data_IF_559767025776
#
_entry.id   IF_559767025776
#
_cell.length_a   1.000
_cell.length_b   1.000
_cell.length_c   1.000
_cell.angle_alpha   90.00
_cell.angle_beta   90.00
_cell.angle_gamma   90.00
#
_symmetry.space_group_name_H-M   'P 1'
#
loop_
_entity.id
_entity.type
_entity.pdbx_description
1 polymer ?
#
# COMPACT_ATOMS: atom_id res chain seq x y z
N UNK A 1 -32.98 41.53 -22.32
CA UNK A 1 -32.32 42.28 -21.02
C UNK A 1 -30.87 41.98 -21.16
N UNK A 2 -30.14 42.77 -20.65
CA UNK A 2 -28.69 42.44 -20.94
C UNK A 2 -27.96 42.71 -19.46
N UNK A 3 -26.64 42.16 -19.19
CA UNK A 3 -26.18 42.05 -17.77
C UNK A 3 -24.94 42.72 -17.96
N UNK A 4 -24.07 43.22 -16.95
CA UNK A 4 -22.84 43.50 -16.94
C UNK A 4 -22.25 42.04 -16.99
N UNK A 5 -20.86 42.46 -16.90
CA UNK A 5 -20.07 41.49 -16.66
C UNK A 5 -20.13 40.80 -15.24
N UNK A 6 -20.31 41.47 -14.21
CA UNK A 6 -20.58 41.15 -12.70
C UNK A 6 -21.82 40.93 -12.53
N UNK A 7 -22.94 41.01 -12.97
CA UNK A 7 -24.42 40.54 -12.77
C UNK A 7 -23.97 38.93 -13.44
N UNK A 8 -23.71 38.81 -14.79
CA UNK A 8 -23.64 37.50 -15.96
C UNK A 8 -22.40 36.76 -14.74
N UNK A 9 -21.46 36.96 -14.20
CA UNK A 9 -20.14 36.10 -13.42
C UNK A 9 -21.54 35.69 -12.11
N UNK A 10 -22.26 37.11 -11.23
CA UNK A 10 -22.83 36.23 -10.65
C UNK A 10 -24.27 35.18 -10.62
N UNK A 11 -24.77 35.33 -11.66
CA UNK A 11 -26.08 34.01 -12.25
C UNK A 11 -25.54 32.75 -12.50
N UNK A 12 -24.10 33.04 -13.55
CA UNK A 12 -23.35 32.04 -13.85
C UNK A 12 -22.82 31.35 -12.13
N UNK A 13 -22.73 31.56 -10.79
CA UNK A 13 -22.18 31.27 -9.79
C UNK A 13 -20.49 31.19 -10.65
N UNK A 14 -19.90 32.30 -11.53
CA UNK A 14 -18.65 32.11 -11.13
C UNK A 14 -17.81 33.95 -10.85
N UNK A 15 -16.59 34.12 -11.38
CA UNK A 15 -16.18 35.58 -10.54
C UNK A 15 -16.14 36.16 -12.13
N UNK A 16 -16.07 37.49 -12.18
CA UNK A 16 -15.51 38.43 -13.37
C UNK A 16 -14.28 38.21 -13.87
N UNK A 17 -13.15 37.35 -13.22
CA UNK A 17 -11.51 37.22 -13.53
C UNK A 17 -12.37 35.85 -14.53
N UNK A 18 -12.76 35.11 -14.25
CA UNK A 18 -13.20 33.57 -14.49
C UNK A 18 -13.66 33.96 -16.33
N UNK A 19 -14.65 35.10 -15.81
CA UNK A 19 -15.67 35.49 -17.50
C UNK A 19 -14.40 36.24 -18.24
N UNK A 20 -13.47 36.89 -17.93
CA UNK A 20 -12.38 37.56 -18.47
C UNK A 20 -11.20 36.12 -18.92
N UNK A 21 -11.05 35.25 -18.39
CA UNK A 21 -9.99 34.07 -18.84
C UNK A 21 -10.81 33.36 -19.62
N UNK A 22 -12.45 33.42 -19.51
CA UNK A 22 -12.93 32.30 -20.74
C UNK A 22 -12.94 33.11 -21.97
N UNK A 23 -13.10 34.42 -21.76
CA UNK A 23 -13.04 35.80 -23.61
C UNK A 23 -11.08 35.54 -23.58
N UNK A 24 -10.18 35.23 -22.88
CA UNK A 24 -8.94 35.64 -23.28
C UNK A 24 -8.39 34.31 -24.18
N UNK A 25 -9.29 33.02 -23.64
CA UNK A 25 -8.95 31.63 -24.07
C UNK A 25 -9.95 31.17 -25.18
N UNK A 26 -10.51 32.40 -25.77
CA UNK A 26 -11.85 31.92 -26.32
C UNK A 26 -13.27 31.02 -26.48
N UNK A 27 -13.17 30.62 -24.93
CA UNK A 27 -14.44 29.73 -24.56
C UNK A 27 -15.63 30.39 -24.41
N UNK A 28 -15.38 32.12 -24.72
CA UNK A 28 -17.25 32.94 -24.50
C UNK A 28 -16.52 34.05 -25.50
N UNK A 29 -17.27 34.03 -26.34
CA UNK A 29 -17.40 35.41 -27.15
C UNK A 29 -17.54 36.48 -26.32
N UNK A 30 -16.79 37.46 -26.67
CA UNK A 30 -16.79 39.20 -26.21
C UNK A 30 -18.49 39.86 -26.98
N UNK A 31 -19.07 39.98 -25.88
CA UNK A 31 -20.55 40.88 -26.21
C UNK A 31 -20.12 42.01 -27.01
N UNK A 32 -20.93 42.39 -27.82
CA UNK A 32 -21.49 44.02 -28.19
C UNK A 32 -21.23 44.90 -27.17
N UNK A 33 -20.66 45.91 -27.13
CA UNK A 33 -20.58 46.99 -26.36
C UNK A 33 -21.58 47.84 -26.51
N UNK A 34 -22.47 48.51 -25.59
CA UNK A 34 -23.29 49.89 -25.54
C UNK A 34 -22.62 51.40 -26.16
N UNK A 35 -23.88 51.91 -26.22
CA UNK A 35 -23.40 52.97 -26.69
C UNK A 35 -22.45 53.72 -25.64
N UNK A 36 -22.19 53.54 -24.03
CA UNK A 36 -21.82 54.11 -23.28
C UNK A 36 -20.43 53.45 -23.05
N UNK A 37 -20.02 52.15 -23.80
CA UNK A 37 -18.93 51.36 -23.87
C UNK A 37 -18.97 50.42 -22.63
N UNK A 38 -19.62 50.21 -22.15
CA UNK A 38 -19.91 48.83 -21.14
C UNK A 38 -20.59 47.76 -22.10
N UNK A 39 -20.11 46.10 -21.84
CA UNK A 39 -20.15 44.95 -22.51
C UNK A 39 -21.57 44.46 -22.14
N UNK A 40 -22.32 44.10 -23.18
CA UNK A 40 -23.74 43.91 -22.95
C UNK A 40 -23.77 42.27 -23.04
N UNK A 41 -24.25 41.56 -22.01
CA UNK A 41 -24.21 39.92 -21.87
C UNK A 41 -25.71 39.82 -21.86
N UNK A 42 -26.07 38.61 -23.02
CA UNK A 42 -27.28 38.59 -23.10
C UNK A 42 -27.21 36.75 -22.68
N UNK A 43 -28.55 36.23 -22.76
CA UNK A 43 -28.46 34.80 -22.32
C UNK A 43 -28.11 33.80 -22.84
N UNK A 44 -28.18 33.88 -24.39
CA UNK A 44 -26.73 32.98 -24.71
C UNK A 44 -25.79 33.15 -23.78
N UNK A 45 -24.79 34.24 -23.80
CA UNK A 45 -23.51 34.10 -22.70
C UNK A 45 -23.77 33.44 -21.46
N UNK A 46 -25.04 33.35 -20.88
CA UNK A 46 -24.86 33.02 -19.68
C UNK A 46 -25.11 31.36 -19.75
N UNK A 47 -26.34 30.66 -20.50
CA UNK A 47 -25.90 29.41 -21.29
C UNK A 47 -24.67 28.88 -21.53
N UNK A 48 -23.91 29.62 -22.15
CA UNK A 48 -22.19 29.19 -22.58
C UNK A 48 -21.49 29.32 -21.65
N UNK A 49 -21.78 29.86 -20.15
CA UNK A 49 -21.00 29.97 -18.87
C UNK A 49 -21.55 28.87 -18.13
N UNK A 50 -22.48 28.38 -18.14
CA UNK A 50 -23.63 27.67 -17.21
C UNK A 50 -22.64 26.37 -18.30
N UNK A 51 -22.81 25.88 -19.25
CA UNK A 51 -22.61 24.44 -19.82
C UNK A 51 -20.94 24.44 -19.76
N UNK A 52 -20.00 25.16 -19.44
CA UNK A 52 -18.76 25.66 -19.78
C UNK A 52 -18.31 24.52 -18.13
N UNK A 53 -19.06 25.85 -16.89
CA UNK A 53 -19.12 25.36 -15.93
C UNK A 53 -19.52 23.90 -15.34
N UNK A 54 -20.42 23.11 -15.76
CA UNK A 54 -20.98 22.18 -15.83
C UNK A 54 -20.33 20.85 -16.25
N UNK A 55 -19.42 21.19 -17.31
CA UNK A 55 -18.32 20.16 -17.97
C UNK A 55 -17.03 20.33 -17.42
N UNK A 56 -16.23 21.70 -16.99
CA UNK A 56 -15.38 21.42 -15.85
C UNK A 56 -15.83 20.82 -14.11
N UNK A 57 -17.52 21.45 -14.09
CA UNK A 57 -17.57 20.38 -12.51
C UNK A 57 -17.81 18.94 -12.88
N UNK A 58 -17.71 18.26 -13.70
CA UNK A 58 -17.63 17.13 -14.18
C UNK A 58 -16.36 16.54 -13.91
N UNK A 59 -14.93 17.54 -14.19
CA UNK A 59 -13.77 16.96 -14.78
C UNK A 59 -13.25 17.32 -16.25
N UNK A 60 -13.46 17.55 -16.91
CA UNK A 60 -13.59 17.68 -18.33
C UNK A 60 -12.39 19.29 -18.26
N UNK A 61 -11.85 18.56 -18.89
CA UNK A 61 -10.12 20.04 -18.72
C UNK A 61 -10.68 20.92 -19.92
N UNK A 62 -10.51 22.20 -19.55
CA UNK A 62 -11.12 23.73 -19.99
C UNK A 62 -10.58 23.67 -21.66
N UNK A 63 -9.47 22.67 -21.63
CA UNK A 63 -9.16 23.15 -23.49
C UNK A 63 -10.36 22.04 -24.09
N UNK A 64 -10.68 21.08 -23.28
CA UNK A 64 -11.83 19.86 -24.06
C UNK A 64 -13.15 20.31 -24.25
N UNK A 65 -13.59 21.41 -23.13
CA UNK A 65 -14.89 21.60 -23.53
C UNK A 65 -15.57 21.75 -24.73
N UNK A 66 -15.05 22.49 -25.37
CA UNK A 66 -15.77 22.62 -26.44
C UNK A 66 -15.62 21.48 -28.19
N UNK A 67 -14.34 19.99 -27.42
CA UNK A 67 -14.48 19.21 -28.22
C UNK A 67 -15.54 18.39 -27.52
N UNK A 68 -15.61 18.00 -26.56
CA UNK A 68 -17.23 17.46 -25.83
C UNK A 68 -17.79 17.98 -26.36
N UNK A 69 -18.71 18.90 -26.56
CA UNK A 69 -19.89 19.82 -27.57
C UNK A 69 -19.93 19.18 -28.74
N UNK A 70 -19.11 18.47 -29.64
CA UNK A 70 -19.10 18.60 -30.76
C UNK A 70 -20.11 17.20 -31.03
N UNK A 71 -20.32 16.38 -30.15
CA UNK A 71 -20.93 15.19 -29.87
C UNK A 71 -20.32 13.99 -30.73
N UNK A 72 -19.15 13.92 -31.43
CA UNK A 72 -18.19 13.43 -32.16
C UNK A 72 -18.05 12.14 -30.95
N UNK A 73 -17.36 10.73 -32.17
CA UNK A 73 -16.83 9.93 -31.53
C UNK A 73 -15.86 10.38 -30.49
N UNK A 74 -15.10 11.79 -30.85
CA UNK A 74 -14.06 11.97 -29.80
C UNK A 74 -14.60 12.53 -28.43
N UNK A 75 -15.84 13.16 -28.75
CA UNK A 75 -16.27 13.70 -27.40
C UNK A 75 -16.79 12.72 -26.93
N UNK A 76 -17.50 11.70 -27.36
CA UNK A 76 -18.01 10.17 -26.96
C UNK A 76 -16.56 10.08 -26.15
N UNK A 77 -15.25 9.42 -26.45
CA UNK A 77 -14.07 9.05 -25.55
C UNK A 77 -13.32 9.65 -24.38
N UNK A 78 -13.45 10.81 -24.63
CA UNK A 78 -13.28 11.90 -23.50
C UNK A 78 -13.95 11.61 -22.37
N UNK A 79 -15.50 11.38 -22.73
CA UNK A 79 -16.27 11.04 -21.73
C UNK A 79 -16.19 10.21 -21.45
N UNK A 80 -16.10 9.02 -21.67
CA UNK A 80 -15.93 7.38 -21.00
C UNK A 80 -14.93 7.24 -20.61
N UNK A 81 -13.41 7.80 -20.50
CA UNK A 81 -12.20 7.90 -20.42
C UNK A 81 -12.56 8.59 -18.85
N UNK A 82 -13.09 10.07 -18.92
CA UNK A 82 -12.94 10.46 -17.51
C UNK A 82 -13.90 9.87 -16.76
N UNK A 83 -15.37 8.98 -17.06
CA UNK A 83 -16.29 8.06 -16.25
C UNK A 83 -15.16 6.77 -15.80
N UNK A 84 -14.27 6.08 -16.49
CA UNK A 84 -13.18 5.36 -16.31
C UNK A 84 -12.65 5.35 -15.28
N UNK A 85 -11.37 6.87 -15.36
CA UNK A 85 -10.48 7.12 -14.61
C UNK A 85 -11.46 7.42 -13.00
N UNK A 86 -12.75 7.89 -13.11
CA UNK A 86 -13.69 8.25 -11.81
C UNK A 86 -14.11 7.36 -11.06
N UNK A 87 -14.15 6.00 -11.68
CA UNK A 87 -14.47 4.75 -11.49
C UNK A 87 -13.75 4.05 -10.79
N UNK A 88 -11.69 4.18 -11.18
CA UNK A 88 -10.76 3.91 -10.46
C UNK A 88 -10.65 4.41 -9.30
N UNK A 89 -11.09 5.70 -9.22
CA UNK A 89 -10.95 6.62 -8.08
C UNK A 89 -11.26 6.36 -7.11
N UNK A 90 -13.02 6.26 -7.39
CA UNK A 90 -14.41 5.42 -6.41
C UNK A 90 -13.88 4.01 -5.89
N UNK A 91 -13.29 3.46 -6.65
CA UNK A 91 -13.07 2.08 -5.92
C UNK A 91 -11.51 2.42 -5.45
N UNK A 92 -10.34 2.98 -5.85
CA UNK A 92 -9.14 3.00 -4.39
C UNK A 92 -9.52 3.71 -3.28
N UNK A 93 -10.69 5.05 -3.59
CA UNK A 93 -11.12 5.48 -1.93
C UNK A 93 -11.94 4.36 -1.24
N UNK A 94 -12.16 3.97 -1.90
CA UNK A 94 -13.46 2.78 -1.26
C UNK A 94 -12.72 1.42 -0.33
N UNK A 95 -11.19 1.26 -1.16
CA UNK A 95 -10.24 0.28 -0.80
C UNK A 95 -9.67 0.74 0.82
N UNK A 96 -9.26 2.09 0.42
CA UNK A 96 -8.54 2.82 1.79
C UNK A 96 -9.82 2.85 2.69
N UNK A 97 -11.01 3.80 2.68
CA UNK A 97 -12.46 2.97 3.72
C UNK A 97 -12.11 1.72 4.33
N UNK A 98 -12.03 0.83 3.57
CA UNK A 98 -12.10 -0.75 4.47
C UNK A 98 -10.59 -0.59 5.24
N UNK A 99 -9.82 0.01 4.69
CA UNK A 99 -8.58 -0.45 5.37
C UNK A 99 -8.56 0.26 6.56
N UNK A 100 -9.94 1.92 6.41
CA UNK A 100 -8.94 2.41 7.93
C UNK A 100 -10.15 1.91 8.98
N UNK A 101 -11.31 1.27 9.03
CA UNK A 101 -12.43 0.38 9.06
C UNK A 101 -11.88 -0.49 9.75
N UNK A 102 -11.20 -1.41 9.46
CA UNK A 102 -10.38 -2.67 10.01
C UNK A 102 -8.79 -2.06 10.64
N UNK A 103 -8.11 -0.57 10.78
CA UNK A 103 -7.35 -0.65 11.51
C UNK A 103 -8.25 0.27 12.62
N UNK A 104 -9.25 0.76 12.56
CA UNK A 104 -10.09 1.66 13.74
C UNK A 104 -10.68 0.32 14.43
N UNK A 105 -10.88 -0.53 14.10
CA UNK A 105 -11.81 -2.12 14.45
C UNK A 105 -10.68 -2.53 15.45
N UNK A 106 -9.26 -2.81 14.97
CA UNK A 106 -8.47 -3.44 15.84
C UNK A 106 -6.96 -2.78 15.52
N UNK A 107 -6.36 -1.66 16.48
CA UNK A 107 -5.60 -0.92 16.32
C UNK A 107 -4.14 -2.21 16.01
N UNK A 108 -4.27 -2.82 16.76
CA UNK A 108 -3.39 -3.84 16.66
C UNK A 108 -2.67 -4.45 15.32
N UNK A 109 -4.27 -4.74 14.49
CA UNK A 109 -3.76 -4.34 12.60
C UNK A 109 -3.30 -3.54 11.99
N UNK A 110 -2.81 -2.50 12.63
CA UNK A 110 -1.54 -1.22 11.47
C UNK A 110 -0.29 -2.54 11.76
N UNK A 111 -0.19 -2.45 12.95
CA UNK A 111 0.97 -3.92 13.41
C UNK A 111 1.41 -4.89 12.16
N UNK A 112 0.16 -5.12 11.16
CA UNK A 112 0.13 -6.38 10.94
C UNK A 112 -0.15 -6.28 9.18
N UNK A 113 0.73 -7.27 8.48
CA UNK A 113 0.46 -7.60 6.93
C UNK A 113 -1.05 -8.03 6.84
N UNK A 114 -2.27 -7.59 6.02
CA UNK A 114 -3.75 -7.83 6.24
C UNK A 114 -4.01 -9.48 6.06
N UNK A 115 -3.00 -10.17 5.97
CA UNK A 115 -3.25 -11.78 5.08
C UNK A 115 -3.24 -11.65 7.34
N UNK A 116 -2.50 -11.35 7.99
CA UNK A 116 -2.28 -12.10 9.56
C UNK A 116 -3.18 -11.28 10.16
N UNK A 117 -4.07 -10.85 9.56
CA UNK A 117 -5.14 -10.23 10.68
C UNK A 117 -5.57 -10.66 12.11
N UNK A 118 -6.08 -12.20 11.84
CA UNK A 118 -6.76 -13.32 12.77
C UNK A 118 -5.59 -13.45 13.38
N UNK A 119 -4.33 -13.44 13.31
CA UNK A 119 -3.60 -14.01 14.44
C UNK A 119 -3.16 -12.91 15.56
N UNK A 120 -3.43 -11.50 15.19
CA UNK A 120 -3.58 -10.39 16.13
C UNK A 120 -3.21 -10.46 17.47
N UNK A 121 -4.52 -11.13 17.86
CA UNK A 121 -4.37 -11.28 19.33
C UNK A 121 -3.48 -12.59 19.93
N UNK A 122 -3.05 -13.22 19.19
CA UNK A 122 -2.35 -14.04 19.71
C UNK A 122 -0.84 -13.75 19.95
N UNK A 123 -0.49 -12.93 19.07
CA UNK A 123 1.01 -13.07 18.53
C UNK A 123 1.66 -11.47 19.75
N UNK A 124 2.78 -11.55 20.47
CA UNK A 124 3.15 -10.14 20.89
C UNK A 124 3.43 -9.11 19.95
N UNK A 125 3.66 -7.64 20.07
CA UNK A 125 3.92 -6.86 19.61
C UNK A 125 5.18 -6.81 18.70
N UNK A 126 5.68 -7.17 19.60
CA UNK A 126 7.34 -7.37 18.67
C UNK A 126 7.61 -8.38 17.72
N UNK A 127 6.60 -9.47 17.91
CA UNK A 127 6.11 -10.09 16.39
C UNK A 127 5.72 -9.64 15.10
N UNK A 128 4.18 -8.95 16.26
CA UNK A 128 3.66 -8.40 14.66
C UNK A 128 4.67 -6.67 14.08
N UNK A 129 5.13 -5.65 14.80
CA UNK A 129 6.18 -5.78 14.19
C UNK A 129 7.42 -5.76 12.80
N UNK A 130 7.52 -7.68 13.92
CA UNK A 130 8.69 -8.49 12.51
C UNK A 130 7.74 -8.24 10.78
N UNK A 131 6.62 -9.33 11.48
CA UNK A 131 5.75 -9.29 10.50
C UNK A 131 5.73 -8.28 9.12
N UNK A 132 5.48 -7.22 10.21
CA UNK A 132 5.09 -5.88 8.90
C UNK A 132 6.24 -5.63 8.44
N UNK A 133 7.42 -5.82 9.12
CA UNK A 133 8.75 -5.34 8.58
C UNK A 133 9.07 -6.63 7.40
N UNK A 134 8.66 -8.03 7.55
CA UNK A 134 9.23 -8.95 6.37
C UNK A 134 8.15 -8.91 5.55
N UNK A 135 6.90 -8.30 5.25
CA UNK A 135 5.89 -7.76 4.33
C UNK A 135 6.56 -7.11 3.27
N UNK A 136 7.23 -5.77 3.63
CA UNK A 136 8.22 -5.47 2.70
C UNK A 136 9.19 -5.84 1.96
N UNK A 137 9.43 -6.60 2.10
CA UNK A 137 11.08 -7.38 1.67
C UNK A 137 10.63 -8.89 1.07
N UNK A 138 9.60 -9.52 1.92
CA UNK A 138 9.26 -10.94 1.14
C UNK A 138 8.67 -11.13 0.10
N UNK A 139 8.16 -11.80 -0.76
CA UNK A 139 7.58 -12.12 -1.80
C UNK A 139 5.91 -12.83 -1.45
N UNK A 140 4.60 -12.67 -2.38
CA UNK A 140 3.64 -12.91 -1.46
C UNK A 140 3.49 -14.77 -1.26
N UNK A 141 4.15 -15.26 -1.60
CA UNK A 141 4.58 -16.86 -1.43
C UNK A 141 4.95 -17.16 -0.43
N UNK A 142 6.16 -16.68 -0.29
CA UNK A 142 6.95 -16.88 1.35
C UNK A 142 6.02 -16.06 2.53
N UNK A 143 5.13 -14.71 2.07
CA UNK A 143 4.70 -14.27 3.19
C UNK A 143 3.23 -15.30 3.31
N UNK A 144 2.73 -16.37 2.51
CA UNK A 144 1.84 -17.12 2.82
C UNK A 144 1.91 -18.43 3.73
N UNK A 145 3.27 -18.55 3.00
CA UNK A 145 3.94 -20.01 3.79
C UNK A 145 4.35 -19.32 5.53
N UNK A 146 5.17 -17.92 5.87
CA UNK A 146 4.94 -17.77 6.82
C UNK A 146 3.90 -18.11 7.99
N UNK A 147 2.59 -17.05 7.01
CA UNK A 147 1.13 -17.44 7.75
C UNK A 147 0.54 -18.37 7.93
N UNK A 148 0.80 -19.80 7.22
CA UNK A 148 0.62 -21.16 7.02
C UNK A 148 1.41 -21.48 8.74
N UNK A 149 2.48 -21.39 8.51
CA UNK A 149 3.91 -21.64 9.73
C UNK A 149 2.97 -21.19 10.97
N UNK A 150 2.70 -19.99 11.24
CA UNK A 150 2.22 -19.38 11.91
C UNK A 150 0.57 -19.78 12.85
N UNK A 151 0.07 -20.44 12.06
CA UNK A 151 -1.39 -20.56 12.03
C UNK A 151 -1.35 -22.23 12.67
N UNK A 152 -0.23 -22.56 12.74
CA UNK A 152 -0.07 -23.92 13.36
C UNK A 152 -0.41 -24.52 14.72
N UNK A 153 0.04 -24.95 15.33
CA UNK A 153 0.17 -24.95 16.93
C UNK A 153 1.38 -24.97 17.41
N UNK A 154 1.00 -23.68 18.27
CA UNK A 154 2.84 -23.11 18.60
C UNK A 154 3.21 -24.80 19.56
N UNK A 155 4.52 -25.33 19.38
CA UNK A 155 4.65 -26.28 20.48
C UNK A 155 5.84 -25.80 21.45
N UNK A 156 5.66 -26.72 22.49
CA UNK A 156 6.80 -26.65 23.48
C UNK A 156 7.90 -25.75 23.35
N UNK A 157 8.12 -26.16 22.61
CA UNK A 157 9.40 -25.66 22.14
C UNK A 157 9.83 -24.15 22.25
N UNK A 158 8.64 -23.29 21.49
CA UNK A 158 8.15 -22.29 20.88
C UNK A 158 7.62 -21.88 22.48
N UNK A 159 7.09 -22.06 22.90
CA UNK A 159 6.96 -21.66 24.49
C UNK A 159 8.21 -21.49 25.80
N UNK A 160 8.75 -22.96 25.12
CA UNK A 160 10.45 -22.76 26.15
C UNK A 160 11.25 -21.60 25.61
N UNK A 161 11.47 -21.19 24.23
CA UNK A 161 12.38 -20.28 23.42
C UNK A 161 11.68 -18.86 24.11
N UNK A 162 10.20 -18.53 24.00
CA UNK A 162 9.49 -17.63 24.14
C UNK A 162 10.07 -17.25 25.87
N UNK A 163 10.06 -17.95 26.35
CA UNK A 163 10.17 -17.61 28.10
C UNK A 163 11.77 -17.99 28.84
N UNK A 164 12.35 -17.62 27.85
CA UNK A 164 14.13 -18.08 28.12
C UNK A 164 14.31 -16.49 28.85
N UNK A 165 15.36 -17.01 30.27
CA UNK A 165 15.86 -15.88 30.76
C UNK A 165 16.85 -15.20 29.53
N UNK A 166 17.14 -13.82 30.11
CA UNK A 166 17.92 -13.01 29.59
C UNK A 166 19.59 -13.28 29.95
N UNK A 167 19.75 -14.20 31.80
CA UNK A 167 20.94 -14.51 31.74
C UNK A 167 20.74 -16.41 31.70
N UNK A 168 20.07 -16.58 30.51
CA UNK A 168 20.18 -18.40 30.73
C UNK A 168 21.74 -18.94 30.64
N UNK A 169 22.06 -20.01 31.70
CA UNK A 169 23.21 -20.47 31.48
C UNK A 169 23.41 -20.83 30.30
N UNK A 170 24.41 -21.06 29.81
CA UNK A 170 25.12 -21.79 28.36
C UNK A 170 24.80 -23.43 28.02
N UNK A 171 24.52 -23.70 28.85
CA UNK A 171 23.94 -25.16 28.86
C UNK A 171 22.42 -25.09 28.43
N UNK A 172 22.13 -24.28 29.14
CA UNK A 172 20.57 -24.39 28.79
C UNK A 172 19.95 -23.78 27.17
N UNK A 173 21.34 -22.75 26.81
CA UNK A 173 21.01 -22.06 25.87
C UNK A 173 20.98 -23.52 24.35
N UNK A 174 22.23 -23.77 25.02
CA UNK A 174 23.16 -25.04 24.01
C UNK A 174 22.15 -26.26 23.98
N UNK A 175 20.76 -26.78 24.87
CA UNK A 175 20.34 -27.88 24.74
C UNK A 175 18.76 -27.04 23.89
N UNK A 176 18.81 -26.18 24.22
CA UNK A 176 17.30 -25.25 23.68
C UNK A 176 17.91 -25.76 21.88
N UNK A 177 18.82 -24.72 21.41
CA UNK A 177 19.38 -24.71 20.37
C UNK A 177 19.37 -26.66 19.77
N UNK A 178 19.91 -27.31 20.09
CA UNK A 178 19.60 -28.40 19.98
C UNK A 178 18.84 -29.23 19.58
N UNK A 179 17.28 -29.02 20.52
CA UNK A 179 15.85 -29.37 20.68
C UNK A 179 15.35 -28.61 19.56
N UNK A 180 15.81 -27.46 18.86
CA UNK A 180 15.23 -26.60 17.51
C UNK A 180 15.44 -27.09 16.55
N UNK A 181 16.91 -27.70 16.58
CA UNK A 181 17.32 -28.06 15.11
C UNK A 181 16.17 -29.10 14.24
N UNK A 182 15.86 -29.87 14.41
CA UNK A 182 14.86 -30.80 13.94
C UNK A 182 13.72 -30.28 13.45
N UNK A 183 12.82 -29.20 14.34
CA UNK A 183 11.77 -28.65 14.05
C UNK A 183 12.02 -27.52 12.90
N UNK A 184 13.07 -27.09 13.01
CA UNK A 184 13.38 -26.02 11.73
C UNK A 184 13.76 -26.42 10.68
N UNK A 185 14.35 -27.39 10.79
CA UNK A 185 14.61 -28.40 9.56
C UNK A 185 13.23 -28.74 9.06
N UNK A 186 12.29 -29.60 9.79
CA UNK A 186 11.02 -30.01 9.33
C UNK A 186 9.94 -28.51 8.43
N UNK A 187 10.49 -27.47 8.93
CA UNK A 187 10.09 -26.54 8.64
C UNK A 187 10.18 -25.91 7.34
N UNK A 188 11.95 -25.84 7.43
CA UNK A 188 12.21 -26.07 5.63
C UNK A 188 11.79 -27.06 4.89
N UNK A 189 11.78 -28.32 5.29
CA UNK A 189 11.57 -29.25 4.16
C UNK A 189 9.65 -28.91 3.85
N UNK A 190 9.03 -28.21 5.05
CA UNK A 190 7.65 -28.27 4.16
C UNK A 190 7.24 -26.45 3.59
N UNK A 191 8.18 -26.03 3.93
CA UNK A 191 8.20 -24.36 3.14
C UNK A 191 9.44 -24.38 2.99
N UNK A 192 9.94 -24.88 1.39
CA UNK A 192 11.31 -24.18 1.00
C UNK A 192 11.47 -23.01 0.90
N UNK A 193 10.37 -22.36 1.02
CA UNK A 193 10.60 -20.72 0.02
C UNK A 193 11.21 -19.91 1.09
N UNK A 194 11.00 -20.36 2.39
CA UNK A 194 11.43 -19.58 3.57
C UNK A 194 12.87 -19.57 4.07
N UNK A 195 13.51 -21.06 3.20
CA UNK A 195 14.85 -21.52 3.93
C UNK A 195 15.83 -20.75 2.70
N UNK A 196 15.29 -20.51 1.87
CA UNK A 196 16.37 -19.20 1.00
C UNK A 196 16.09 -17.63 0.93
N UNK A 197 16.70 -17.13 2.40
CA UNK A 197 16.16 -15.80 2.25
C UNK A 197 16.15 -14.76 0.60
N UNK A 198 17.17 -15.27 -0.42
CA UNK A 198 17.10 -14.45 -1.72
C UNK A 198 15.94 -14.81 -2.64
N UNK A 199 15.62 -16.38 -2.48
CA UNK A 199 14.40 -16.71 -2.88
C UNK A 199 13.18 -16.02 -2.67
N UNK A 200 12.75 -15.88 -1.32
CA UNK A 200 12.05 -14.75 -0.53
C UNK A 200 11.49 -13.99 -0.68
N UNK A 201 12.92 -13.07 -1.01
CA UNK A 201 12.65 -11.79 -1.07
C UNK A 201 12.71 -10.90 -2.67
N UNK A 202 11.85 -9.74 -2.46
CA UNK A 202 11.53 -8.87 -3.54
C UNK A 202 12.46 -7.75 -3.82
N UNK A 203 13.17 -8.27 -3.07
CA UNK A 203 15.13 -7.15 -2.64
C UNK A 203 16.14 -7.74 -2.62
N UNK A 204 16.96 -6.71 -3.09
CA UNK A 204 18.44 -7.91 -3.40
C UNK A 204 18.54 -8.63 -1.92
N UNK A 205 19.56 -9.43 -2.43
CA UNK A 205 19.98 -10.49 -0.71
C UNK A 205 20.49 -9.77 0.44
N UNK A 206 21.23 -8.78 0.24
CA UNK A 206 21.80 -7.87 1.40
C UNK A 206 21.46 -7.20 1.41
N UNK A 207 20.30 -6.59 0.93
CA UNK A 207 19.22 -5.44 1.73
C UNK A 207 18.41 -6.42 2.75
N UNK A 208 17.71 -7.78 2.23
CA UNK A 208 16.33 -8.42 3.12
C UNK A 208 17.37 -9.50 4.35
N UNK A 209 18.80 -9.55 4.01
CA UNK A 209 19.74 -9.65 4.59
C UNK A 209 19.73 -8.82 6.17
N UNK A 210 19.82 -7.77 5.62
CA UNK A 210 20.23 -6.52 7.25
C UNK A 210 19.09 -6.18 7.94
N UNK A 211 17.72 -6.23 6.87
CA UNK A 211 16.36 -5.88 7.57
C UNK A 211 15.85 -6.93 8.62
N UNK A 212 16.20 -8.61 8.35
CA UNK A 212 16.00 -9.27 9.20
C UNK A 212 16.84 -9.23 10.38
N UNK A 213 18.37 -9.03 10.07
CA UNK A 213 19.42 -9.19 11.44
C UNK A 213 18.75 -7.32 11.77
N UNK A 214 18.21 -6.76 11.42
CA UNK A 214 18.11 -5.57 12.71
C UNK A 214 16.84 -5.52 13.00
N UNK A 215 16.00 -6.18 12.43
CA UNK A 215 14.52 -6.49 13.36
C UNK A 215 15.10 -7.58 14.11
N UNK A 216 15.53 -8.76 14.18
CA UNK A 216 16.22 -9.90 15.13
C UNK A 216 16.46 -9.39 16.13
N UNK A 217 17.87 -8.37 15.62
CA UNK A 217 18.56 -7.52 17.20
C UNK A 217 17.64 -6.60 18.06
N UNK A 218 16.78 -5.90 17.09
CA UNK A 218 16.26 -4.96 17.87
C UNK A 218 14.81 -5.95 18.57
N UNK A 219 13.97 -6.82 18.51
CA UNK A 219 13.03 -7.58 19.09
C UNK A 219 13.24 -9.07 19.76
N UNK A 220 14.62 -9.11 20.04
CA UNK A 220 15.38 -10.14 20.89
C UNK A 220 16.30 -10.06 21.91
N UNK A 221 16.26 -10.68 22.52
CA UNK A 221 17.32 -10.46 24.46
C UNK A 221 18.23 -11.40 23.73
N UNK A 222 19.92 -10.56 24.73
CA UNK A 222 21.10 -11.59 23.85
C UNK A 222 21.00 -13.17 23.81
N UNK A 223 20.36 -14.12 24.93
CA UNK A 223 20.16 -15.15 25.09
C UNK A 223 19.31 -15.68 24.22
N UNK A 224 17.79 -15.28 23.33
CA UNK A 224 17.65 -15.33 22.15
C UNK A 224 18.22 -15.10 20.68
N UNK A 225 19.33 -14.27 20.75
CA UNK A 225 19.90 -13.98 19.61
C UNK A 225 21.16 -15.45 19.89
N UNK A 226 21.54 -15.54 20.77
CA UNK A 226 22.32 -16.56 20.66
C UNK A 226 22.13 -18.23 20.63
N UNK A 227 20.65 -18.56 20.92
CA UNK A 227 19.98 -19.66 20.72
C UNK A 227 19.60 -20.06 19.45
N UNK A 228 19.70 -18.76 18.26
CA UNK A 228 18.87 -18.47 17.03
C UNK A 228 20.35 -18.67 16.38
N UNK A 229 21.89 -18.21 17.20
CA UNK A 229 22.80 -18.42 16.20
C UNK A 229 23.46 -19.77 16.21
N UNK A 230 23.70 -20.31 17.35
CA UNK A 230 23.46 -21.69 17.56
C UNK A 230 23.03 -22.21 16.31
N UNK A 231 21.51 -22.43 16.57
CA UNK A 231 20.45 -23.31 15.44
C UNK A 231 21.20 -22.71 14.16
N UNK A 232 21.73 -22.01 13.80
CA UNK A 232 21.87 -21.52 12.37
C UNK A 232 23.52 -22.13 12.02
N UNK A 233 24.11 -22.46 13.40
CA UNK A 233 25.43 -23.17 13.16
C UNK A 233 25.17 -24.39 12.94
N UNK A 234 24.47 -25.15 13.68
CA UNK A 234 24.07 -26.40 13.65
C UNK A 234 23.35 -26.88 12.13
N UNK A 235 23.09 -26.32 11.89
CA UNK A 235 21.82 -26.65 10.26
C UNK A 235 23.34 -26.17 9.64
N UNK A 236 24.22 -25.23 9.23
CA UNK A 236 25.23 -25.38 8.23
C UNK A 236 26.31 -26.72 8.40
N UNK A 237 26.40 -27.24 9.83
CA UNK A 237 27.28 -27.79 9.87
C UNK A 237 27.35 -29.41 9.19
N UNK A 238 25.57 -29.95 9.42
CA UNK A 238 25.18 -31.10 8.51
C UNK A 238 25.09 -30.45 7.25
N UNK A 239 25.35 -29.48 7.51
CA UNK A 239 25.37 -29.95 5.13
C UNK A 239 26.67 -29.92 4.81
N UNK A 240 27.55 -29.54 5.68
CA UNK A 240 29.10 -29.90 5.34
C UNK A 240 28.89 -31.08 5.62
N UNK A 241 28.99 -32.01 6.30
CA UNK A 241 28.60 -33.83 6.63
C UNK A 241 28.23 -34.51 6.04
N UNK A 242 26.86 -34.38 5.18
CA UNK A 242 25.60 -34.75 4.30
C UNK A 242 26.62 -34.97 2.84
N UNK A 243 26.98 -33.78 2.56
CA UNK A 243 27.65 -33.53 1.38
C UNK A 243 29.18 -34.71 0.91
N UNK A 244 29.59 -35.18 1.88
CA UNK A 244 30.81 -36.43 2.03
C UNK A 244 30.39 -37.88 2.17
N UNK A 245 28.79 -38.05 2.27
CA UNK A 245 28.58 -39.59 2.00
C UNK A 245 28.47 -40.19 1.01
N UNK A 246 27.71 -39.19 0.04
CA UNK A 246 27.46 -39.96 -1.30
C UNK A 246 28.45 -39.83 -2.41
N UNK A 247 29.73 -40.36 -2.01
CA UNK A 247 31.10 -40.44 -3.24
C UNK A 247 31.69 -41.84 -2.51
N UNK A 248 31.10 -42.90 -2.52
CA UNK A 248 32.11 -44.16 -3.04
C UNK A 248 31.16 -44.97 -4.03
#
# INVERSE_FOLDING_TARGET
MAWSTRQLAELAGTTTKTVRHYHEIGLLEEPERASNGYKRYGVSHLVRLLRIRRLTGLGVALADVTSVESRDERAQQILRDLDAELAADIEHRQRMRRDLAAVMENRAALDMPSDFRTLADDLPQAQRSLLLAYSSILTPAAMAALQEQLSGPRGDLDAEFAALDEDAPDEVRQRLAERMVPEVRQQQKDHPCLGDLGLASRRERAVAESVVVHALVEFHHRAHLDVLRRVHALLLADVATGGRINGT
#
